data_IF_539302124910
#
_entry.id   IF_539302124910
#
_cell.length_a   1.000
_cell.length_b   1.000
_cell.length_c   1.000
_cell.angle_alpha   90.00
_cell.angle_beta   90.00
_cell.angle_gamma   90.00
#
_symmetry.space_group_name_H-M   'P 1'
#
loop_
_entity.id
_entity.type
_entity.pdbx_description
1 polymer ?
#
# COMPACT_ATOMS: atom_id res chain seq x y z
N UNK A 1 16.02 -0.46 29.87
CA UNK A 1 15.20 -1.86 29.09
C UNK A 1 15.23 -1.41 28.11
N UNK A 2 15.66 -2.66 27.37
CA UNK A 2 15.71 -2.49 25.73
C UNK A 2 14.51 -3.68 25.75
N UNK A 3 13.59 -2.58 24.84
CA UNK A 3 12.57 -3.10 23.61
C UNK A 3 12.87 -3.94 22.32
N UNK A 4 12.47 -5.13 22.14
CA UNK A 4 13.11 -6.20 21.32
C UNK A 4 11.47 -5.97 19.94
N UNK A 5 11.71 -5.49 18.82
CA UNK A 5 10.65 -6.03 18.25
C UNK A 5 11.11 -6.35 17.17
N UNK A 6 10.24 -7.57 16.30
CA UNK A 6 9.99 -8.29 15.08
C UNK A 6 8.99 -8.08 13.87
N UNK A 7 9.69 -7.80 12.90
CA UNK A 7 8.87 -7.30 11.80
C UNK A 7 8.66 -8.70 10.91
N UNK A 8 7.16 -9.14 10.89
CA UNK A 8 7.27 -10.56 10.33
C UNK A 8 6.68 -10.21 8.85
N UNK A 9 7.10 -9.99 8.05
CA UNK A 9 6.39 -10.10 6.36
C UNK A 9 6.48 -10.62 5.55
N UNK A 10 5.83 -10.49 4.21
CA UNK A 10 6.60 -11.30 3.22
C UNK A 10 7.51 -10.28 2.41
N UNK A 11 8.19 -11.17 1.62
CA UNK A 11 9.01 -11.24 0.87
C UNK A 11 10.51 -10.86 1.67
N UNK A 12 10.90 -10.98 2.81
CA UNK A 12 11.86 -11.96 4.12
C UNK A 12 11.57 -13.33 3.75
N UNK A 13 13.17 -13.80 4.20
CA UNK A 13 13.51 -15.43 4.83
C UNK A 13 12.45 -15.89 5.55
N UNK A 14 11.38 -16.79 5.78
CA UNK A 14 10.42 -17.58 6.73
C UNK A 14 11.53 -17.95 7.70
N UNK A 15 13.08 -18.61 7.54
CA UNK A 15 14.01 -19.40 8.85
C UNK A 15 13.85 -18.33 9.50
N UNK A 16 14.73 -16.84 9.43
CA UNK A 16 14.96 -15.82 9.91
C UNK A 16 13.76 -14.92 10.57
N UNK A 17 13.12 -14.99 9.98
CA UNK A 17 11.56 -14.27 10.62
C UNK A 17 11.41 -15.50 12.41
N UNK A 18 11.02 -16.64 11.69
CA UNK A 18 11.27 -17.96 12.71
C UNK A 18 12.17 -17.74 14.01
N UNK A 19 13.38 -17.81 13.83
CA UNK A 19 14.30 -17.08 14.82
C UNK A 19 14.45 -16.09 15.53
N UNK A 20 13.67 -14.98 15.04
CA UNK A 20 13.57 -13.86 15.19
C UNK A 20 12.06 -13.82 15.80
N UNK A 21 10.98 -14.65 16.34
CA UNK A 21 10.04 -15.64 17.04
C UNK A 21 10.45 -15.98 18.25
N UNK A 22 11.22 -16.77 17.78
CA UNK A 22 11.69 -17.89 19.21
C UNK A 22 12.68 -17.31 19.97
N UNK A 23 13.16 -15.68 20.00
CA UNK A 23 13.58 -14.61 20.54
C UNK A 23 13.31 -14.16 21.62
N UNK A 24 11.44 -14.28 21.49
CA UNK A 24 10.37 -13.80 22.80
C UNK A 24 10.50 -12.25 22.28
N UNK A 25 10.36 -11.64 21.25
CA UNK A 25 10.29 -10.35 21.12
C UNK A 25 9.30 -9.61 21.52
N UNK A 26 9.43 -8.54 22.26
CA UNK A 26 8.35 -7.70 23.05
C UNK A 26 6.96 -7.15 22.43
N UNK A 27 7.41 -6.62 20.93
CA UNK A 27 6.53 -6.15 19.79
C UNK A 27 6.88 -6.96 18.46
N UNK A 28 5.36 -7.59 18.01
CA UNK A 28 5.80 -7.94 16.72
C UNK A 28 4.89 -7.11 15.93
N UNK A 29 5.25 -6.94 15.12
CA UNK A 29 4.73 -5.50 13.70
C UNK A 29 4.22 -7.11 12.19
N UNK A 30 3.36 -7.44 12.11
CA UNK A 30 3.06 -8.37 10.82
C UNK A 30 1.79 -8.03 10.04
N UNK A 31 2.32 -8.58 8.94
CA UNK A 31 1.36 -9.06 7.58
C UNK A 31 0.45 -10.16 8.25
N UNK A 32 -1.30 -9.99 8.10
CA UNK A 32 -1.49 -11.17 8.65
C UNK A 32 -1.40 -12.37 8.11
N UNK A 33 -1.11 -12.86 6.70
CA UNK A 33 -0.98 -14.08 5.87
C UNK A 33 0.76 -14.44 6.33
N UNK A 34 1.54 -13.73 6.30
CA UNK A 34 2.67 -14.46 6.79
C UNK A 34 2.71 -14.68 8.37
N UNK A 35 1.78 -13.76 9.26
CA UNK A 35 1.87 -14.41 10.47
C UNK A 35 1.22 -15.86 10.81
N UNK A 36 -0.01 -15.78 9.57
CA UNK A 36 -0.57 -17.04 9.53
C UNK A 36 0.40 -18.49 9.28
N UNK A 37 0.76 -18.29 8.34
CA UNK A 37 2.37 -19.00 7.60
C UNK A 37 2.78 -19.77 8.98
N UNK A 38 3.45 -18.60 9.80
CA UNK A 38 4.14 -18.68 11.09
C UNK A 38 3.85 -19.73 12.01
N UNK A 39 2.47 -19.01 12.41
CA UNK A 39 1.79 -19.99 13.81
C UNK A 39 1.34 -21.44 12.88
N UNK A 40 0.80 -21.55 11.59
CA UNK A 40 0.64 -22.85 11.05
C UNK A 40 1.91 -23.87 10.71
N UNK A 41 3.03 -23.33 10.20
CA UNK A 41 4.41 -23.85 10.88
C UNK A 41 5.20 -24.07 12.05
N UNK A 42 4.35 -23.71 13.16
CA UNK A 42 4.58 -24.21 14.76
C UNK A 42 3.78 -23.82 15.22
N UNK A 43 3.16 -24.69 15.78
CA UNK A 43 1.82 -24.64 16.52
C UNK A 43 2.38 -24.98 17.96
N UNK A 44 3.57 -25.40 18.07
CA UNK A 44 3.72 -26.02 19.43
C UNK A 44 4.67 -24.55 20.18
N UNK A 45 5.45 -23.60 19.20
CA UNK A 45 6.10 -22.82 19.78
C UNK A 45 5.71 -21.43 19.23
N UNK A 46 5.56 -20.88 18.14
CA UNK A 46 5.08 -19.59 17.84
C UNK A 46 3.41 -19.25 18.40
N UNK A 47 2.61 -20.88 17.96
CA UNK A 47 1.69 -19.98 18.12
C UNK A 47 1.05 -20.38 19.50
N UNK A 48 1.80 -20.90 20.47
CA UNK A 48 1.69 -20.92 21.93
C UNK A 48 2.09 -19.66 22.52
N UNK A 49 3.21 -19.49 22.13
CA UNK A 49 4.18 -17.92 22.60
C UNK A 49 2.86 -16.80 22.09
N UNK A 50 1.80 -16.57 20.89
CA UNK A 50 1.15 -15.72 20.83
C UNK A 50 -0.19 -15.85 21.79
N UNK A 51 -0.31 -16.95 22.78
CA UNK A 51 -1.43 -17.59 23.60
C UNK A 51 -1.01 -15.88 24.78
N UNK A 52 0.54 -15.42 24.64
CA UNK A 52 0.91 -14.90 26.12
C UNK A 52 0.69 -13.11 25.70
N UNK A 53 0.13 -12.77 24.71
CA UNK A 53 0.02 -11.50 24.38
C UNK A 53 -1.01 -10.71 25.54
N UNK A 54 -0.57 -9.50 25.92
CA UNK A 54 -1.35 -8.97 26.41
C UNK A 54 -2.48 -7.78 25.65
N UNK A 55 -1.77 -7.26 24.46
CA UNK A 55 -2.31 -6.55 23.23
C UNK A 55 -2.17 -7.08 21.80
N UNK A 56 -3.27 -6.70 21.14
CA UNK A 56 -3.55 -7.46 19.95
C UNK A 56 -3.97 -6.02 19.14
N UNK A 57 -3.00 -5.64 18.03
CA UNK A 57 -3.94 -4.34 17.42
C UNK A 57 -3.97 -4.45 15.82
N UNK A 58 -5.42 -4.32 15.21
CA UNK A 58 -5.37 -4.29 13.82
C UNK A 58 -5.65 -3.17 13.53
N UNK A 59 -4.87 -2.75 12.24
CA UNK A 59 -4.65 -1.59 11.23
C UNK A 59 -4.67 -1.54 9.83
N UNK A 60 -5.93 -0.90 9.34
CA UNK A 60 -6.05 -0.58 7.94
C UNK A 60 -7.58 -2.04 8.07
N UNK A 61 -8.26 -2.06 9.24
CA UNK A 61 -8.83 -3.24 9.30
C UNK A 61 -9.58 -3.91 7.74
N UNK A 62 -10.20 -2.64 7.35
CA UNK A 62 -11.28 -2.51 6.06
C UNK A 62 -10.64 -3.53 4.70
N UNK A 63 -9.03 -3.86 4.98
CA UNK A 63 -8.47 -4.44 3.82
C UNK A 63 -7.78 -5.73 4.38
N UNK A 64 -8.05 -6.25 6.14
CA UNK A 64 -7.71 -7.57 6.66
C UNK A 64 -8.35 -8.50 5.97
N UNK A 65 -7.70 -9.68 5.65
CA UNK A 65 -8.12 -10.67 5.14
C UNK A 65 -7.23 -12.00 5.70
N UNK A 66 -7.78 -12.82 6.14
CA UNK A 66 -7.66 -14.30 6.64
C UNK A 66 -7.07 -14.27 7.95
N UNK A 67 -7.87 -13.37 8.74
CA UNK A 67 -7.81 -13.51 10.60
C UNK A 67 -8.04 -14.24 11.35
N UNK A 68 -8.42 -15.56 10.75
CA UNK A 68 -9.04 -17.03 11.73
C UNK A 68 -7.80 -17.51 12.46
N UNK A 69 -6.83 -17.73 11.40
CA UNK A 69 -6.03 -18.47 12.38
C UNK A 69 -5.45 -17.72 13.52
N UNK A 70 -4.90 -16.69 13.04
CA UNK A 70 -4.26 -15.51 13.99
C UNK A 70 -5.62 -15.56 15.59
N UNK A 71 -6.47 -15.32 15.17
CA UNK A 71 -7.61 -14.86 16.35
C UNK A 71 -7.84 -16.40 16.84
N UNK A 72 -7.40 -17.66 16.82
CA UNK A 72 -7.02 -18.69 17.71
C UNK A 72 -5.90 -19.13 18.10
N UNK A 73 -4.70 -18.40 17.58
CA UNK A 73 -3.51 -18.55 18.62
C UNK A 73 -3.60 -17.24 19.68
N UNK A 74 -4.44 -16.43 19.57
CA UNK A 74 -4.60 -15.36 20.25
C UNK A 74 -5.16 -15.42 21.33
N UNK A 75 -4.84 -14.92 22.82
CA UNK A 75 -5.96 -15.34 23.97
C UNK A 75 -7.07 -14.21 24.27
N UNK A 76 -8.54 -15.14 24.27
CA UNK A 76 -9.63 -14.43 25.02
C UNK A 76 -9.38 -12.99 25.20
N UNK A 77 -8.61 -13.12 26.64
CA UNK A 77 -8.83 -12.27 27.20
C UNK A 77 -7.20 -11.54 26.87
N UNK A 78 -7.18 -10.10 26.80
CA UNK A 78 -6.54 -9.22 26.41
C UNK A 78 -7.11 -7.94 25.34
N UNK A 79 -6.60 -6.62 25.62
CA UNK A 79 -6.63 -5.76 25.13
C UNK A 79 -6.30 -5.71 23.24
N UNK A 80 -7.76 -5.00 22.81
CA UNK A 80 -7.41 -5.55 21.45
C UNK A 80 -8.12 -3.97 21.17
N UNK A 81 -7.18 -3.09 19.90
CA UNK A 81 -7.12 -2.14 19.28
C UNK A 81 -7.19 -2.15 17.90
N UNK A 82 -8.38 -1.40 17.34
CA UNK A 82 -8.93 -1.56 15.65
C UNK A 82 -8.65 -0.16 15.74
N UNK A 83 -8.09 -0.08 14.33
CA UNK A 83 -8.10 1.21 13.54
C UNK A 83 -8.44 0.90 12.13
N UNK A 84 -9.42 1.78 11.54
CA UNK A 84 -9.72 1.43 10.21
C UNK A 84 -10.27 3.17 9.83
N UNK A 85 -9.89 2.84 8.36
CA UNK A 85 -11.00 4.25 7.79
C UNK A 85 -12.08 4.02 7.57
N UNK A 86 -12.95 3.11 8.20
CA UNK A 86 -14.28 2.69 7.47
C UNK A 86 -15.21 2.07 8.42
N UNK A 87 -15.91 2.55 8.69
CA UNK A 87 -16.60 2.03 9.88
C UNK A 87 -17.49 0.65 10.04
N UNK A 88 -17.99 0.45 9.26
CA UNK A 88 -18.81 -0.42 8.32
C UNK A 88 -17.94 -1.82 8.90
N UNK A 89 -16.39 -1.77 7.83
CA UNK A 89 -15.80 -2.99 8.30
C UNK A 89 -14.99 -2.89 9.30
N UNK A 90 -14.90 -1.66 10.22
CA UNK A 90 -14.54 -1.97 11.91
C UNK A 90 -15.44 -2.96 12.75
N UNK A 91 -16.83 -2.15 12.03
CA UNK A 91 -17.78 -3.25 13.07
C UNK A 91 -18.11 -4.51 12.40
N UNK A 92 -17.42 -5.49 11.32
CA UNK A 92 -17.68 -6.50 10.98
C UNK A 92 -16.35 -7.54 11.58
N UNK A 93 -15.31 -6.51 11.76
CA UNK A 93 -13.85 -7.20 12.30
C UNK A 93 -14.31 -7.02 13.95
N UNK A 94 -14.94 -6.02 14.44
CA UNK A 94 -14.74 -6.54 15.93
C UNK A 94 -16.14 -7.68 16.47
N UNK A 95 -16.84 -7.96 15.35
CA UNK A 95 -17.31 -8.98 15.41
C UNK A 95 -17.17 -10.45 15.56
N UNK A 96 -16.19 -10.27 15.14
CA UNK A 96 -15.56 -11.67 14.79
C UNK A 96 -14.23 -11.88 16.09
N UNK A 97 -13.45 -10.22 16.77
CA UNK A 97 -13.26 -10.45 17.36
C UNK A 97 -13.79 -10.44 19.30
N UNK A 98 -14.86 -10.54 18.83
CA UNK A 98 -15.94 -10.81 19.98
C UNK A 98 -16.03 -9.95 21.24
N UNK A 99 -15.65 -8.39 20.69
CA UNK A 99 -14.84 -7.42 22.00
C UNK A 99 -16.23 -6.90 22.33
N UNK A 100 -16.57 -7.59 23.75
CA UNK A 100 -17.88 -7.19 24.62
C UNK A 100 -17.71 -5.64 25.05
N UNK A 101 -18.15 -4.79 24.62
CA UNK A 101 -18.53 -3.51 24.64
C UNK A 101 -17.24 -2.31 24.75
N UNK A 102 -17.19 -2.24 22.74
CA UNK A 102 -15.65 -1.40 22.82
C UNK A 102 -16.01 -0.17 22.77
N UNK A 103 -15.16 0.77 23.02
CA UNK A 103 -14.98 2.16 22.90
C UNK A 103 -14.55 2.41 21.38
N UNK A 104 -15.76 3.40 20.43
CA UNK A 104 -15.81 3.29 19.64
C UNK A 104 -14.61 5.25 19.53
N UNK A 105 -14.53 5.77 19.05
CA UNK A 105 -13.99 7.09 18.64
C UNK A 105 -13.47 7.49 17.06
N UNK A 106 -14.68 8.43 16.77
CA UNK A 106 -14.50 8.81 15.31
C UNK A 106 -14.10 10.31 15.21
N UNK A 107 -13.44 10.38 14.31
CA UNK A 107 -12.99 11.65 14.28
C UNK A 107 -14.01 12.25 13.30
N UNK A 108 -14.93 13.21 13.42
CA UNK A 108 -15.56 14.46 12.35
C UNK A 108 -15.05 14.93 11.93
N UNK A 109 -13.93 14.34 11.24
CA UNK A 109 -13.16 15.29 10.02
C UNK A 109 -14.05 15.30 8.79
N UNK A 110 -15.37 16.35 8.24
CA UNK A 110 -15.59 17.02 7.38
C UNK A 110 -14.94 16.13 6.27
N UNK A 111 -15.67 14.96 5.34
CA UNK A 111 -14.50 14.54 4.31
C UNK A 111 -14.47 15.90 3.46
N UNK A 112 -13.35 16.35 3.42
CA UNK A 112 -12.94 17.24 2.49
C UNK A 112 -12.56 16.28 1.38
N UNK A 113 -13.53 15.76 0.36
CA UNK A 113 -13.29 15.48 -0.81
C UNK A 113 -12.29 16.84 -0.98
N UNK A 114 -11.05 16.57 -1.64
CA UNK A 114 -10.18 17.74 -1.93
C UNK A 114 -10.03 18.24 -2.54
N UNK A 115 -10.57 19.84 -2.10
CA UNK A 115 -11.29 20.69 -2.67
C UNK A 115 -9.77 21.30 -3.79
N UNK A 116 -8.54 20.48 -2.88
CA UNK A 116 -7.27 20.85 -3.64
C UNK A 116 -6.67 19.90 -4.65
N UNK A 117 -7.61 18.92 -4.87
CA UNK A 117 -6.95 17.54 -6.12
C UNK A 117 -7.33 18.06 -7.27
N UNK A 118 -6.68 18.40 -8.14
CA UNK A 118 -6.86 18.32 -9.84
C UNK A 118 -6.86 17.02 -10.06
N UNK A 119 -7.95 16.45 -10.68
CA UNK A 119 -7.96 15.65 -11.42
C UNK A 119 -8.53 15.87 -12.77
N UNK A 120 -7.35 14.63 -13.89
CA UNK A 120 -7.56 15.13 -15.37
C UNK A 120 -7.30 13.57 -15.78
N UNK A 121 -8.02 13.55 -16.77
CA UNK A 121 -7.96 12.35 -17.76
C UNK A 121 -7.66 12.41 -19.20
N UNK A 122 -6.56 11.13 -19.85
CA UNK A 122 -6.63 11.22 -21.06
C UNK A 122 -7.23 10.38 -21.63
N UNK A 123 -8.18 10.39 -22.88
CA UNK A 123 -9.00 9.06 -23.77
C UNK A 123 -7.98 8.97 -24.75
N UNK A 124 -7.58 8.22 -24.38
CA UNK A 124 -6.57 7.53 -25.84
C UNK A 124 -6.84 5.72 -26.03
N UNK A 125 -6.19 5.26 -27.44
CA UNK A 125 -6.32 4.19 -27.83
C UNK A 125 -5.35 3.22 -26.64
N UNK A 126 -6.09 1.94 -26.51
CA UNK A 126 -4.70 1.15 -25.55
C UNK A 126 -3.40 0.94 -26.50
N UNK A 127 -3.45 1.00 -27.31
CA UNK A 127 -2.19 0.83 -28.28
C UNK A 127 -0.88 2.12 -28.28
N UNK A 128 -1.29 3.18 -27.70
CA UNK A 128 -1.02 4.33 -27.84
C UNK A 128 -0.54 4.60 -26.44
N UNK A 129 -1.44 4.26 -25.40
CA UNK A 129 -1.59 4.86 -24.14
C UNK A 129 0.05 4.72 -23.34
N UNK A 130 1.42 4.15 -23.71
CA UNK A 130 2.11 4.01 -23.17
C UNK A 130 3.06 5.43 -24.27
N UNK A 131 2.92 6.02 -25.13
CA UNK A 131 3.56 7.00 -25.68
C UNK A 131 2.66 8.04 -24.74
N UNK A 132 1.32 8.51 -24.72
CA UNK A 132 1.55 9.21 -23.82
C UNK A 132 1.44 9.39 -22.46
N UNK A 133 1.50 8.03 -22.12
CA UNK A 133 2.38 8.15 -20.40
C UNK A 133 3.69 8.68 -20.48
N UNK A 134 4.43 8.76 -21.26
CA UNK A 134 6.07 8.93 -21.34
C UNK A 134 5.54 10.63 -22.04
N UNK A 135 4.93 10.69 -22.87
CA UNK A 135 4.59 12.29 -22.99
C UNK A 135 4.40 13.33 -21.90
N UNK A 136 3.42 13.11 -20.78
CA UNK A 136 3.11 13.41 -19.80
C UNK A 136 4.02 13.58 -19.27
N UNK A 137 4.92 12.43 -18.44
CA UNK A 137 5.81 12.15 -17.48
C UNK A 137 7.00 13.09 -18.31
N UNK A 138 7.47 12.99 -19.57
CA UNK A 138 8.69 13.93 -19.84
C UNK A 138 8.08 15.12 -19.56
N UNK A 139 7.03 15.82 -19.57
CA UNK A 139 6.64 17.46 -19.67
C UNK A 139 6.69 17.75 -18.44
N UNK A 140 6.34 17.20 -17.49
CA UNK A 140 6.37 17.23 -16.09
C UNK A 140 7.31 17.13 -15.53
N UNK A 141 8.32 16.42 -15.97
CA UNK A 141 9.68 15.83 -15.22
C UNK A 141 10.61 17.48 -15.65
N UNK A 142 10.50 18.02 -16.73
CA UNK A 142 11.28 18.75 -17.64
C UNK A 142 11.08 20.41 -17.21
N UNK A 143 9.67 20.11 -16.99
CA UNK A 143 9.01 21.90 -16.05
C UNK A 143 9.34 21.96 -14.33
N UNK A 144 9.50 20.85 -13.72
CA UNK A 144 9.77 21.00 -12.64
C UNK A 144 11.11 19.94 -12.17
N UNK A 145 12.12 20.87 -11.93
CA UNK A 145 13.46 19.91 -11.31
C UNK A 145 13.38 19.20 -10.03
N UNK A 146 12.09 19.73 -8.62
CA UNK A 146 12.08 18.71 -7.66
C UNK A 146 11.05 18.41 -7.56
N UNK A 147 9.75 17.69 -9.14
CA UNK A 147 8.72 16.90 -8.85
C UNK A 147 8.60 15.40 -8.80
N UNK A 148 8.54 14.70 -7.77
CA UNK A 148 7.94 13.72 -8.08
C UNK A 148 6.42 13.20 -8.41
N UNK A 149 7.18 12.21 -9.15
CA UNK A 149 5.61 11.35 -10.10
C UNK A 149 5.51 9.95 -9.32
N UNK A 150 4.51 9.59 -9.54
CA UNK A 150 3.99 8.08 -8.93
C UNK A 150 2.88 7.58 -10.28
N UNK A 151 3.13 6.16 -10.66
CA UNK A 151 2.89 5.68 -11.76
C UNK A 151 2.39 4.20 -11.52
N UNK A 152 0.95 4.10 -11.24
CA UNK A 152 -0.12 3.02 -10.89
C UNK A 152 -0.25 2.30 -12.12
N UNK A 153 -0.10 0.85 -12.21
CA UNK A 153 0.27 -0.15 -13.08
C UNK A 153 -0.76 -1.59 -12.10
N UNK A 154 -1.36 -2.02 -13.37
CA UNK A 154 -2.13 -3.16 -12.71
C UNK A 154 -1.37 -4.36 -12.16
N UNK A 155 -0.32 -4.79 -13.36
CA UNK A 155 0.50 -6.01 -13.13
C UNK A 155 1.72 -5.98 -12.70
N UNK A 156 2.09 -6.65 -11.73
CA UNK A 156 3.54 -6.61 -11.66
C UNK A 156 4.45 -6.64 -13.41
N UNK A 157 4.14 -7.58 -14.44
CA UNK A 157 4.40 -7.33 -16.17
C UNK A 157 4.56 -6.03 -16.20
N UNK A 158 3.24 -5.45 -16.38
CA UNK A 158 3.35 -4.27 -16.78
C UNK A 158 3.89 -3.22 -16.04
N UNK A 159 4.26 -3.28 -14.91
CA UNK A 159 5.33 -2.46 -13.64
C UNK A 159 6.76 -2.43 -14.37
N UNK A 160 6.57 -3.58 -14.34
CA UNK A 160 8.09 -4.15 -14.85
C UNK A 160 8.17 -3.90 -16.11
N UNK A 161 7.61 -4.10 -17.04
CA UNK A 161 7.88 -3.35 -18.65
C UNK A 161 7.70 -1.97 -18.68
N UNK A 162 7.51 -1.35 -18.07
CA UNK A 162 7.18 0.33 -18.16
C UNK A 162 8.44 0.88 -17.80
N UNK A 163 9.00 0.36 -16.43
CA UNK A 163 10.16 0.03 -15.58
C UNK A 163 11.55 0.02 -16.53
N UNK A 164 11.73 -0.96 -17.73
CA UNK A 164 12.49 -1.37 -18.24
C UNK A 164 12.37 -0.20 -19.80
N UNK A 165 11.09 -0.08 -20.38
CA UNK A 165 11.16 1.22 -21.47
C UNK A 165 11.20 2.70 -20.54
N UNK A 166 10.66 3.16 -19.49
CA UNK A 166 11.57 4.27 -19.34
C UNK A 166 13.16 4.07 -18.96
N UNK A 167 13.79 3.26 -18.20
CA UNK A 167 15.03 3.03 -18.10
C UNK A 167 15.53 3.40 -19.27
N UNK A 168 15.50 2.92 -20.64
CA UNK A 168 15.49 2.69 -22.19
C UNK A 168 15.84 4.32 -22.60
N UNK A 169 14.45 5.17 -22.04
CA UNK A 169 14.26 6.23 -22.72
C UNK A 169 15.26 7.32 -22.00
N UNK A 170 16.02 6.44 -20.83
CA UNK A 170 16.99 7.73 -19.96
C UNK A 170 16.20 8.43 -18.86
N UNK A 171 15.27 7.58 -18.23
CA UNK A 171 14.83 8.13 -17.09
C UNK A 171 15.46 7.31 -15.73
N UNK A 172 15.56 7.92 -14.68
CA UNK A 172 15.82 6.84 -13.67
C UNK A 172 14.23 6.97 -12.80
N UNK A 173 14.34 5.60 -12.39
CA UNK A 173 12.81 5.07 -12.37
C UNK A 173 13.01 3.78 -11.40
N UNK A 174 12.23 4.35 -10.35
CA UNK A 174 12.39 2.88 -9.05
C UNK A 174 10.78 2.03 -9.54
N UNK A 175 10.91 0.90 -9.18
CA UNK A 175 9.62 0.20 -9.20
C UNK A 175 9.29 -1.09 -7.88
N UNK A 176 8.24 -0.52 -7.92
CA UNK A 176 7.91 -1.29 -6.50
C UNK A 176 6.51 -2.32 -6.65
N UNK A 177 6.83 -3.48 -7.10
CA UNK A 177 5.34 -4.89 -7.19
C UNK A 177 5.89 -5.95 -6.36
N UNK A 178 5.07 -6.81 -6.23
CA UNK A 178 5.40 -8.24 -5.38
C UNK A 178 6.04 -9.30 -5.71
N UNK A 179 6.80 -8.95 -6.62
CA UNK A 179 8.15 -10.04 -7.00
C UNK A 179 9.64 -9.57 -7.16
N UNK A 180 9.11 -8.10 -6.56
CA UNK A 180 10.84 -7.47 -6.37
C UNK A 180 10.63 -7.61 -4.91
N UNK A 181 11.98 -8.47 -4.42
CA UNK A 181 12.56 -8.80 -3.04
C UNK A 181 12.11 -7.31 -2.05
N UNK A 182 11.66 -7.87 -0.90
CA UNK A 182 11.79 -6.60 0.43
C UNK A 182 12.78 -5.74 0.40
N UNK A 183 13.95 -6.31 0.07
CA UNK A 183 15.13 -5.23 0.56
C UNK A 183 15.40 -4.22 -0.61
N UNK A 184 15.23 -4.92 -1.96
CA UNK A 184 15.20 -3.71 -3.17
C UNK A 184 14.06 -2.81 -3.57
N UNK A 185 12.77 -3.36 -2.76
CA UNK A 185 11.44 -2.79 -2.71
C UNK A 185 11.79 -1.31 -1.94
N UNK A 186 12.64 -1.80 -0.35
CA UNK A 186 13.19 -0.87 0.53
C UNK A 186 14.10 0.14 0.06
N UNK A 187 14.44 -0.15 -0.80
CA UNK A 187 16.12 0.79 -1.41
C UNK A 187 15.24 1.51 -2.56
N UNK A 188 14.41 0.98 -3.12
CA UNK A 188 13.91 2.00 -4.15
C UNK A 188 12.90 2.89 -3.64
N UNK A 189 11.96 2.73 -2.68
CA UNK A 189 11.43 3.48 -1.86
C UNK A 189 12.32 4.56 -1.14
N UNK A 190 13.24 4.34 -0.29
CA UNK A 190 14.16 5.50 0.00
C UNK A 190 14.95 5.81 -0.87
N UNK A 191 15.28 5.68 -2.02
CA UNK A 191 15.88 6.45 -2.93
C UNK A 191 15.00 7.72 -3.62
N UNK A 192 13.61 7.31 -3.88
CA UNK A 192 12.52 7.77 -3.98
C UNK A 192 11.82 8.91 -2.70
N UNK A 193 11.92 8.64 -1.68
CA UNK A 193 12.02 9.74 -0.60
C UNK A 193 12.94 10.78 -0.28
N UNK A 194 14.29 10.45 -1.01
CA UNK A 194 15.37 11.14 -0.80
C UNK A 194 15.26 11.97 -2.03
N UNK A 195 14.36 11.72 -2.78
CA UNK A 195 14.88 12.96 -4.59
C UNK A 195 15.76 11.79 -5.18
N UNK A 196 16.56 11.43 -4.87
CA UNK A 196 17.39 10.34 -5.77
C UNK A 196 17.07 9.78 -6.91
N UNK A 197 16.02 9.32 -7.31
CA UNK A 197 14.99 9.10 -7.86
C UNK A 197 13.22 10.00 -8.09
N UNK A 198 12.88 10.40 -9.13
CA UNK A 198 11.96 11.04 -9.19
C UNK A 198 10.25 10.36 -9.51
N UNK A 199 10.50 9.25 -10.17
CA UNK A 199 9.65 8.54 -11.19
C UNK A 199 9.80 7.34 -10.17
N UNK A 200 8.44 6.91 -9.69
CA UNK A 200 8.05 5.48 -9.26
C UNK A 200 7.43 5.27 -9.74
N UNK A 201 7.38 3.93 -10.51
CA UNK A 201 6.61 3.07 -11.12
C UNK A 201 5.47 1.89 -10.27
N UNK A 202 4.49 1.86 -9.59
CA UNK A 202 3.75 0.47 -8.38
C UNK A 202 2.65 -0.21 -9.51
N UNK A 203 2.57 -1.13 -8.04
CA UNK A 203 1.41 -1.78 -8.72
C UNK A 203 0.18 -1.32 -7.26
N UNK A 204 -0.92 -1.51 -7.31
CA UNK A 204 -1.96 -1.01 -6.07
C UNK A 204 -1.65 -1.60 -4.92
N UNK A 205 -1.16 -2.77 -5.00
CA UNK A 205 -0.79 -3.52 -4.09
C UNK A 205 0.31 -3.03 -3.51
N UNK A 206 1.19 -2.83 -3.92
CA UNK A 206 3.11 -2.63 -3.52
C UNK A 206 2.87 -1.29 -2.76
N UNK A 207 1.89 0.06 -3.27
CA UNK A 207 1.76 0.90 -2.66
C UNK A 207 1.13 0.87 -1.00
N UNK A 208 0.39 0.58 -1.22
CA UNK A 208 -0.60 0.14 0.23
C UNK A 208 0.16 0.46 1.71
N UNK A 209 -0.04 1.05 2.52
CA UNK A 209 0.49 1.17 3.65
C UNK A 209 2.01 1.63 3.61
N UNK A 210 2.37 2.18 2.31
CA UNK A 210 3.50 2.63 2.10
C UNK A 210 3.18 4.12 2.27
N UNK A 211 3.84 4.75 3.69
CA UNK A 211 4.09 6.45 3.64
C UNK A 211 5.19 6.71 2.30
N UNK A 212 4.36 7.60 2.01
CA UNK A 212 4.97 8.05 0.55
C UNK A 212 4.58 9.22 1.03
N UNK A 213 5.80 10.15 1.14
CA UNK A 213 6.08 11.75 0.89
C UNK A 213 5.51 12.55 -0.14
N UNK A 214 4.91 13.86 -0.30
CA UNK A 214 3.99 14.68 -1.39
C UNK A 214 4.50 14.64 -2.38
N UNK A 215 3.53 13.76 -3.21
CA UNK A 215 3.64 13.35 -4.64
C UNK A 215 2.71 14.65 -5.76
N UNK A 216 3.79 15.11 -6.49
CA UNK A 216 2.91 16.17 -7.21
C UNK A 216 2.63 15.49 -7.91
N UNK A 217 2.71 14.32 -8.86
CA UNK A 217 1.68 13.28 -9.81
C UNK A 217 1.68 12.39 -9.23
N UNK A 218 0.30 12.13 -9.36
CA UNK A 218 0.19 10.61 -9.42
C UNK A 218 -1.00 10.65 -11.26
N UNK A 219 -0.27 9.40 -11.42
CA UNK A 219 -1.18 8.50 -12.89
C UNK A 219 -1.24 7.03 -12.40
N UNK A 220 -2.51 6.95 -13.03
CA UNK A 220 -3.33 5.62 -13.00
C UNK A 220 -3.02 5.38 -14.40
N UNK A 221 -1.82 4.45 -14.37
CA UNK A 221 -1.94 4.24 -16.13
C UNK A 221 -3.26 3.01 -16.69
N UNK A 222 -3.79 2.17 -15.51
CA UNK A 222 -4.71 1.66 -16.02
C UNK A 222 -5.66 2.62 -14.70
N UNK A 223 -7.34 2.26 -15.60
CA UNK A 223 -8.19 3.01 -14.38
C UNK A 223 -8.39 1.86 -13.39
N UNK A 224 -8.56 2.10 -11.99
CA UNK A 224 -8.44 1.31 -10.67
C UNK A 224 -9.96 0.66 -11.11
N UNK A 225 -10.02 -0.76 -11.12
CA UNK A 225 -11.07 -1.43 -10.93
C UNK A 225 -12.66 -1.22 -9.68
N UNK A 226 -12.13 -0.75 -8.78
CA UNK A 226 -12.76 -0.16 -7.66
C UNK A 226 -12.79 1.59 -8.11
N UNK A 227 -12.89 2.41 -8.35
CA UNK A 227 -13.31 3.48 -8.06
C UNK A 227 -14.08 3.51 -6.83
N UNK A 228 -13.22 3.82 -5.55
CA UNK A 228 -14.36 4.88 -4.47
C UNK A 228 -14.65 6.10 -4.85
N UNK A 229 -16.25 5.71 -4.86
CA UNK A 229 -16.99 6.68 -5.54
C UNK A 229 -16.80 7.81 -5.07
N UNK A 230 -15.98 8.80 -6.15
CA UNK A 230 -15.68 10.29 -5.78
C UNK A 230 -16.82 10.54 -7.16
N UNK A 231 -18.71 10.53 -7.13
CA UNK A 231 -19.06 11.40 -8.01
C UNK A 231 -17.83 12.78 -8.52
N UNK A 232 -18.33 12.56 -10.20
CA UNK A 232 -17.75 13.36 -10.77
C UNK A 232 -19.24 13.85 -11.31
N UNK A 233 -19.58 14.84 -11.35
CA UNK A 233 -20.48 15.34 -12.60
C UNK A 233 -19.90 15.98 -13.93
N UNK A 234 -19.96 15.58 -15.02
CA UNK A 234 -19.50 15.45 -15.97
C UNK A 234 -19.68 17.19 -16.53
N UNK A 235 -18.96 18.12 -15.76
CA UNK A 235 -18.72 19.26 -16.30
C UNK A 235 -17.55 19.90 -17.70
N UNK A 236 -17.52 19.81 -18.74
CA UNK A 236 -16.86 20.58 -19.46
C UNK A 236 -15.32 19.04 -20.06
N UNK A 237 -16.38 18.83 -21.26
CA UNK A 237 -15.78 18.09 -22.16
C UNK A 237 -14.79 19.15 -23.60
N UNK A 238 -14.95 20.55 -23.45
CA UNK A 238 -15.00 21.28 -24.53
C UNK A 238 -13.37 22.07 -24.44
N UNK A 239 -12.44 21.90 -23.63
CA UNK A 239 -10.84 22.35 -23.23
C UNK A 239 -10.04 21.34 -24.01
N UNK A 240 -10.19 19.78 -24.19
CA UNK A 240 -9.00 18.98 -24.64
C UNK A 240 -9.01 18.81 -26.36
N UNK A 241 -10.04 19.00 -27.15
CA UNK A 241 -9.93 19.16 -28.61
C UNK A 241 -9.15 19.76 -28.91
N UNK A 242 -8.34 20.97 -28.16
CA UNK A 242 -8.08 22.22 -29.10
C UNK A 242 -6.45 21.73 -28.76
N UNK A 243 -6.03 20.47 -28.39
CA UNK A 243 -4.66 20.11 -28.06
C UNK A 243 -4.18 18.94 -28.97
N UNK A 244 -5.37 18.41 -29.63
CA UNK A 244 -4.85 17.44 -30.86
C UNK A 244 -4.71 17.74 -32.11
N UNK A 245 -5.18 18.96 -32.57
CA UNK A 245 -5.13 19.75 -34.03
C UNK A 245 -3.87 20.57 -33.64
N UNK A 246 -2.44 20.18 -33.29
CA UNK A 246 -1.46 21.57 -33.98
C UNK A 246 -0.14 19.67 -33.75
#
# INVERSE_FOLDING_TARGET
>A
MNLKISVIIGGRYQVVQAQELIKRPHIVVATPGRLADHIESDPEGIAKLLKTIKFFVLDEADQLLTLQTIFKAVPKQRQTLLFSATITSALNQLHQVSIKKPFFFEDDSDVKTVDRLEQRYVLCPNGVKDAYLVYVVKNFYTQRESSSILVFTHTCRECQALSLMFKALGFEVGSLHSQIIQSQRTASLTRFRSGKIRILICTDVAARGLDIPHVDLVINHNVPRFPKPIFIELEDLQELDALVEQ
#
